data_IF_704858218191
#
_entry.id   IF_704858218191
#
_cell.length_a   1.000
_cell.length_b   1.000
_cell.length_c   1.000
_cell.angle_alpha   90.00
_cell.angle_beta   90.00
_cell.angle_gamma   90.00
#
_symmetry.space_group_name_H-M   'P 1'
#
loop_
_entity.id
_entity.type
_entity.pdbx_description
1 polymer ?
#
# COMPACT_ATOMS: atom_id res chain seq x y z
N UNK A 1 11.60 -10.64 26.41
CA UNK A 1 10.59 -10.96 24.74
C UNK A 1 11.35 -9.04 23.90
N UNK A 2 11.69 -9.26 22.44
CA UNK A 2 12.41 -8.51 22.52
C UNK A 2 10.95 -7.40 22.37
N UNK A 3 11.58 -6.22 21.71
CA UNK A 3 10.38 -4.96 21.80
C UNK A 3 9.65 -5.12 20.73
N UNK A 4 8.32 -5.06 20.33
CA UNK A 4 7.72 -4.97 19.24
C UNK A 4 8.11 -3.71 18.47
N UNK A 5 8.34 -4.19 17.12
CA UNK A 5 8.94 -3.03 16.26
C UNK A 5 7.87 -2.88 14.98
N UNK A 6 8.18 -2.63 14.27
CA UNK A 6 7.46 -1.88 12.97
C UNK A 6 8.38 -2.52 12.07
N UNK A 7 8.16 -2.92 10.25
CA UNK A 7 9.15 -3.31 9.74
C UNK A 7 8.78 -2.29 8.64
N UNK A 8 10.28 -1.66 7.90
CA UNK A 8 9.82 -0.76 7.44
C UNK A 8 10.04 -1.23 5.53
N UNK A 9 9.36 -0.92 4.90
CA UNK A 9 9.40 -0.80 3.46
C UNK A 9 8.56 -0.19 2.71
N UNK A 10 9.18 -0.22 1.31
CA UNK A 10 8.86 1.14 0.16
C UNK A 10 8.38 0.74 -1.11
N UNK A 11 7.26 1.43 -1.80
CA UNK A 11 7.15 1.44 -2.96
C UNK A 11 8.37 1.18 -4.00
N UNK A 12 8.91 0.51 -4.32
CA UNK A 12 10.43 0.31 -5.01
C UNK A 12 10.35 1.64 -6.12
N UNK A 13 9.01 1.27 -6.90
CA UNK A 13 9.48 1.67 -8.16
C UNK A 13 9.47 3.39 -8.00
N UNK A 14 9.05 4.04 -6.83
CA UNK A 14 9.28 5.09 -6.28
C UNK A 14 10.23 6.27 -6.08
N UNK A 15 11.53 5.02 -5.92
CA UNK A 15 12.65 4.94 -5.48
C UNK A 15 13.67 5.24 -6.75
N UNK A 16 13.28 5.52 -7.70
CA UNK A 16 13.96 5.03 -8.95
C UNK A 16 13.06 5.92 -9.87
N UNK A 17 14.29 6.56 -10.74
CA UNK A 17 14.16 7.65 -12.51
C UNK A 17 13.29 6.81 -13.40
N UNK A 18 13.88 5.68 -13.56
CA UNK A 18 14.62 5.16 -15.00
C UNK A 18 13.39 3.55 -14.93
N UNK A 19 13.44 3.32 -13.35
CA UNK A 19 12.31 2.00 -13.02
C UNK A 19 12.82 1.30 -13.59
N UNK A 20 13.76 0.83 -13.46
CA UNK A 20 15.14 -0.22 -14.09
C UNK A 20 14.88 -0.91 -12.42
N UNK A 21 15.26 -2.67 -12.45
CA UNK A 21 15.19 -3.59 -11.08
C UNK A 21 16.38 -2.72 -10.54
N UNK A 22 17.69 -2.98 -11.18
CA UNK A 22 18.61 -2.61 -10.45
C UNK A 22 18.87 -1.38 -9.64
N UNK A 23 18.26 -0.41 -10.44
CA UNK A 23 18.15 1.66 -9.75
C UNK A 23 17.35 1.19 -8.48
N UNK A 24 15.83 0.43 -8.69
CA UNK A 24 15.07 0.58 -7.57
C UNK A 24 15.62 -0.30 -6.55
N UNK A 25 16.40 -1.55 -6.64
CA UNK A 25 17.11 -1.88 -5.52
C UNK A 25 18.34 -1.85 -5.30
N UNK A 26 19.28 -1.05 -5.74
CA UNK A 26 19.95 -0.75 -5.32
C UNK A 26 19.82 0.71 -4.37
N UNK A 27 19.10 1.67 -4.83
CA UNK A 27 18.44 2.38 -3.78
C UNK A 27 17.60 2.42 -2.54
N UNK A 28 17.27 0.90 -2.56
CA UNK A 28 16.45 0.33 -1.41
C UNK A 28 17.46 0.22 -0.29
N UNK A 29 18.80 -0.68 -0.58
CA UNK A 29 19.55 -1.24 -0.23
C UNK A 29 20.66 -0.47 0.43
N UNK A 30 21.07 0.90 -0.11
CA UNK A 30 21.49 1.76 0.02
C UNK A 30 21.00 2.80 1.29
N UNK A 31 19.72 2.38 1.53
CA UNK A 31 18.62 3.09 2.51
C UNK A 31 18.44 2.54 3.80
N UNK A 32 19.24 0.80 3.64
CA UNK A 32 18.95 0.12 4.54
C UNK A 32 17.18 -0.50 4.58
N UNK A 33 16.78 -0.76 3.54
CA UNK A 33 15.22 -1.21 3.52
C UNK A 33 15.44 -2.90 3.11
N UNK A 34 15.12 -3.72 3.82
CA UNK A 34 14.80 -5.14 3.90
C UNK A 34 13.79 -5.44 2.54
N UNK A 35 12.58 -4.56 3.13
CA UNK A 35 11.89 -4.96 2.23
C UNK A 35 11.08 -4.14 1.15
N UNK A 36 10.50 -4.29 0.37
CA UNK A 36 9.80 -3.70 -0.45
C UNK A 36 8.36 -3.83 -1.00
N UNK A 37 7.73 -3.34 -1.86
CA UNK A 37 6.37 -3.91 -2.57
C UNK A 37 6.74 -3.45 -3.81
N UNK A 38 6.15 -4.35 -4.48
CA UNK A 38 6.19 -4.56 -5.89
C UNK A 38 5.37 -3.95 -6.36
N UNK A 39 5.58 -2.67 -7.54
CA UNK A 39 4.23 -2.19 -8.22
C UNK A 39 4.37 -2.13 -9.48
N UNK A 40 5.61 -1.11 -10.01
CA UNK A 40 5.93 -1.35 -11.36
C UNK A 40 7.61 -1.40 -11.57
N UNK A 41 8.20 -2.46 -12.76
CA UNK A 41 9.61 -2.36 -12.66
C UNK A 41 9.65 -2.93 -14.11
N UNK A 42 11.13 -2.35 -14.70
CA UNK A 42 11.63 -2.55 -16.00
C UNK A 42 12.93 -3.69 -15.63
N UNK A 43 12.88 -4.88 -15.74
CA UNK A 43 13.86 -6.32 -16.30
C UNK A 43 14.51 -6.24 -17.61
N UNK A 44 14.72 -4.68 -18.07
CA UNK A 44 15.55 -5.07 -19.86
C UNK A 44 14.52 -4.77 -20.19
N UNK A 45 13.23 -4.94 -20.24
CA UNK A 45 12.45 -4.82 -21.95
C UNK A 45 11.37 -3.72 -21.75
N UNK A 46 11.25 -2.62 -20.92
CA UNK A 46 10.30 -1.45 -20.07
C UNK A 46 9.49 -1.74 -19.15
N UNK A 47 9.21 -0.46 -18.75
CA UNK A 47 8.58 -0.76 -17.44
C UNK A 47 6.96 -1.63 -17.88
N UNK A 48 7.01 -2.45 -16.52
CA UNK A 48 5.77 -3.23 -16.55
C UNK A 48 4.81 -3.28 -15.31
N UNK A 49 3.93 -2.86 -15.75
CA UNK A 49 3.36 -3.69 -14.02
C UNK A 49 3.76 -5.02 -13.61
N UNK A 50 3.57 -4.95 -12.40
CA UNK A 50 4.07 -6.38 -11.88
C UNK A 50 2.73 -7.82 -12.50
N UNK A 51 1.54 -7.23 -12.55
CA UNK A 51 0.75 -8.09 -13.47
C UNK A 51 1.20 -8.61 -14.45
N UNK A 52 2.12 -7.60 -14.96
CA UNK A 52 2.43 -8.02 -17.10
C UNK A 52 3.64 -8.81 -16.88
N UNK A 53 3.82 -9.36 -15.84
CA UNK A 53 5.36 -9.71 -15.58
C UNK A 53 5.25 -11.62 -16.37
N UNK A 54 6.41 -11.57 -16.86
CA UNK A 54 6.43 -13.16 -17.38
C UNK A 54 7.21 -13.60 -16.54
N UNK A 55 7.02 -15.03 -15.93
CA UNK A 55 8.19 -16.40 -15.43
C UNK A 55 9.93 -15.99 -15.73
N UNK A 56 10.48 -15.62 -17.11
CA UNK A 56 11.53 -15.41 -17.22
C UNK A 56 11.70 -13.84 -16.02
N UNK A 57 10.98 -13.12 -16.12
CA UNK A 57 11.09 -11.82 -15.68
C UNK A 57 11.25 -11.46 -14.25
N UNK A 58 10.49 -12.55 -13.75
CA UNK A 58 10.31 -13.08 -12.13
C UNK A 58 11.62 -13.73 -11.70
N UNK A 59 12.05 -14.21 -12.23
CA UNK A 59 13.37 -15.35 -12.31
C UNK A 59 14.71 -14.13 -12.00
N UNK A 60 14.39 -13.42 -12.77
CA UNK A 60 15.49 -12.09 -13.18
C UNK A 60 15.26 -11.37 -11.93
N UNK A 61 14.10 -10.56 -11.47
CA UNK A 61 14.08 -9.79 -9.88
C UNK A 61 14.17 -11.16 -9.18
N UNK A 62 13.78 -12.17 -9.15
CA UNK A 62 14.02 -12.94 -7.63
C UNK A 62 15.98 -12.92 -7.41
N UNK A 63 16.56 -13.12 -8.69
CA UNK A 63 17.91 -13.27 -8.62
C UNK A 63 18.59 -11.75 -8.03
N UNK A 64 18.08 -10.63 -8.62
CA UNK A 64 18.40 -9.58 -8.08
C UNK A 64 18.15 -9.45 -6.64
N UNK A 65 17.12 -9.96 -5.70
CA UNK A 65 16.32 -9.54 -4.47
C UNK A 65 17.19 -10.55 -3.66
N UNK A 66 18.03 -11.39 -3.99
CA UNK A 66 19.09 -12.01 -3.66
C UNK A 66 20.70 -11.39 -3.79
N UNK A 67 20.95 -11.33 -4.57
CA UNK A 67 22.02 -10.22 -4.64
C UNK A 67 21.94 -9.22 -3.76
N UNK A 68 20.44 -7.97 -3.77
CA UNK A 68 20.41 -7.02 -2.75
C UNK A 68 20.23 -7.17 -1.33
N UNK A 69 19.87 -8.69 -1.16
CA UNK A 69 19.11 -8.83 0.03
C UNK A 69 17.85 -8.34 0.31
N UNK A 70 16.86 -8.54 -0.62
CA UNK A 70 15.39 -7.72 -0.59
C UNK A 70 14.40 -8.71 -0.59
N UNK A 71 13.40 -8.75 0.38
CA UNK A 71 12.20 -9.48 0.62
C UNK A 71 11.40 -8.42 -0.16
N UNK A 72 10.29 -8.68 -0.52
CA UNK A 72 8.71 -8.58 -0.99
C UNK A 72 7.61 -8.60 -0.16
N UNK A 73 7.48 -7.45 0.24
CA UNK A 73 6.75 -6.93 1.54
C UNK A 73 5.09 -7.24 1.01
N UNK A 74 4.81 -7.01 -0.15
CA UNK A 74 3.58 -6.97 -0.41
C UNK A 74 3.56 -6.90 -2.03
N UNK A 75 2.60 -7.58 -2.84
CA UNK A 75 1.69 -7.47 -4.04
C UNK A 75 1.45 -6.38 -4.37
N UNK A 76 1.86 -4.97 -4.79
CA UNK A 76 1.36 -4.00 -5.35
C UNK A 76 0.00 -4.07 -6.36
N UNK A 77 -0.78 -5.01 -6.59
CA UNK A 77 -1.40 -5.09 -7.72
C UNK A 77 -2.85 -4.37 -7.98
N UNK A 78 -3.54 -3.86 -9.01
CA UNK A 78 -4.41 -2.91 -8.82
C UNK A 78 -6.01 -3.77 -8.90
N UNK A 79 -5.96 -4.80 -8.09
CA UNK A 79 -6.92 -4.77 -7.87
C UNK A 79 -8.04 -4.50 -6.94
N UNK A 80 -8.97 -4.37 -7.48
CA UNK A 80 -9.82 -3.82 -7.42
C UNK A 80 -9.90 -1.83 -8.04
N UNK A 81 -9.27 -1.91 -8.82
CA UNK A 81 -9.08 -0.42 -9.51
C UNK A 81 -10.05 -0.98 -11.50
N UNK A 82 -10.92 -1.25 -11.43
CA UNK A 82 -11.97 -1.63 -11.99
C UNK A 82 -13.54 -0.99 -11.86
N UNK A 83 -14.44 -0.80 -12.42
CA UNK A 83 -15.52 -0.14 -12.39
C UNK A 83 -16.72 -1.85 -11.53
N UNK A 84 -17.03 -1.13 -10.60
CA UNK A 84 -18.26 -2.23 -9.90
C UNK A 84 -19.16 -2.53 -10.76
N UNK A 85 -19.44 -1.71 -11.75
CA UNK A 85 -20.75 -1.97 -12.65
C UNK A 85 -20.34 -1.50 -13.48
N UNK A 86 -20.86 -2.25 -14.85
CA UNK A 86 -20.94 -2.43 -16.57
C UNK A 86 -21.87 -1.21 -16.33
N UNK A 87 -21.77 0.14 -15.72
CA UNK A 87 -22.27 1.38 -16.05
C UNK A 87 -21.26 2.26 -17.10
N UNK A 88 -21.89 2.90 -18.27
CA UNK A 88 -20.95 3.89 -18.80
C UNK A 88 -20.92 5.47 -17.64
N UNK A 89 -20.20 5.92 -17.45
CA UNK A 89 -20.14 6.81 -16.55
C UNK A 89 -19.13 8.35 -17.00
N UNK A 90 -18.38 7.86 -18.54
CA UNK A 90 -17.96 9.00 -18.34
C UNK A 90 -15.95 8.69 -18.14
N UNK A 91 -15.87 7.94 -17.36
CA UNK A 91 -14.82 7.82 -16.92
C UNK A 91 -13.75 6.67 -17.93
N UNK A 92 -12.57 6.56 -18.27
CA UNK A 92 -12.04 5.75 -18.76
C UNK A 92 -11.41 4.44 -17.97
N UNK A 93 -12.45 4.35 -16.61
CA UNK A 93 -11.99 3.43 -15.89
C UNK A 93 -12.73 1.85 -16.52
N UNK A 94 -11.70 0.71 -16.48
CA UNK A 94 -12.20 -0.35 -17.23
C UNK A 94 -13.27 -1.36 -16.63
N UNK A 95 -14.57 -1.70 -16.96
CA UNK A 95 -15.04 -2.69 -16.29
C UNK A 95 -14.74 -4.31 -16.73
N UNK A 96 -14.62 -5.20 -15.65
CA UNK A 96 -14.10 -6.51 -16.08
C UNK A 96 -15.71 -7.37 -15.30
N UNK A 97 -16.45 -8.13 -15.80
CA UNK A 97 -17.12 -9.33 -15.61
C UNK A 97 -16.67 -9.83 -14.22
N UNK A 98 -16.84 -9.62 -13.07
CA UNK A 98 -16.48 -10.06 -11.57
C UNK A 98 -16.60 -11.55 -11.75
N UNK A 99 -16.81 -12.52 -12.01
CA UNK A 99 -16.38 -13.92 -12.18
C UNK A 99 -15.18 -13.92 -13.22
N UNK A 100 -14.85 -13.40 -14.39
CA UNK A 100 -13.56 -13.32 -14.98
C UNK A 100 -12.40 -12.97 -14.56
N UNK A 101 -12.67 -11.76 -13.89
CA UNK A 101 -11.80 -10.53 -13.16
C UNK A 101 -11.23 -11.82 -11.91
N UNK A 102 -12.23 -12.52 -11.03
CA UNK A 102 -11.72 -13.00 -10.25
C UNK A 102 -10.47 -14.27 -10.73
N UNK A 103 -11.03 -14.67 -11.64
CA UNK A 103 -10.18 -16.12 -12.53
C UNK A 103 -9.22 -15.92 -12.93
N UNK A 104 -9.01 -14.89 -13.57
CA UNK A 104 -7.37 -14.21 -13.61
C UNK A 104 -7.31 -13.17 -13.26
N UNK A 105 -7.39 -11.69 -13.51
CA UNK A 105 -6.58 -10.97 -12.56
C UNK A 105 -6.64 -11.28 -10.65
N UNK A 106 -7.40 -11.53 -10.31
CA UNK A 106 -7.13 -12.19 -8.58
C UNK A 106 -6.14 -13.41 -8.34
N UNK A 107 -6.64 -14.52 -9.45
CA UNK A 107 -5.99 -15.30 -9.88
C UNK A 107 -4.58 -14.86 -9.73
N UNK A 108 -4.12 -14.39 -10.57
CA UNK A 108 -2.95 -13.87 -10.82
C UNK A 108 -2.15 -13.16 -9.74
N UNK A 109 -2.66 -12.51 -9.30
CA UNK A 109 -2.33 -11.73 -7.89
C UNK A 109 -1.75 -12.86 -6.97
N UNK A 110 -2.48 -13.70 -6.76
CA UNK A 110 -2.25 -15.09 -5.67
C UNK A 110 -0.76 -15.67 -6.74
N UNK A 111 -0.80 -15.89 -7.92
CA UNK A 111 0.33 -16.54 -8.06
C UNK A 111 1.46 -15.60 -8.26
N UNK A 112 1.61 -14.56 -8.43
CA UNK A 112 2.83 -13.58 -7.92
C UNK A 112 3.04 -13.45 -7.11
N UNK A 113 2.08 -13.64 -5.65
CA UNK A 113 2.33 -13.77 -4.04
C UNK A 113 3.59 -14.50 -3.88
N UNK A 114 2.73 -16.28 -4.36
CA UNK A 114 3.70 -17.34 -4.29
C UNK A 114 5.20 -17.15 -4.87
N UNK A 115 5.19 -16.54 -6.09
CA UNK A 115 6.05 -16.75 -6.91
C UNK A 115 7.07 -15.61 -6.19
N UNK A 116 7.19 -14.60 -5.38
CA UNK A 116 7.96 -13.23 -4.54
C UNK A 116 7.70 -13.99 -3.39
N UNK A 117 7.36 -14.96 -2.96
CA UNK A 117 7.36 -15.60 -1.46
C UNK A 117 6.48 -14.44 -0.13
N UNK A 118 6.07 -13.53 -0.67
CA UNK A 118 4.99 -12.71 0.32
C UNK A 118 3.26 -13.30 0.51
N UNK A 119 3.00 -12.71 1.80
CA UNK A 119 1.71 -13.08 2.06
C UNK A 119 0.58 -12.34 1.69
N UNK A 120 1.18 -10.90 0.94
CA UNK A 120 0.07 -9.64 1.35
C UNK A 120 0.35 -9.67 -0.05
N UNK A 121 -0.98 -9.18 -0.70
CA UNK A 121 -1.52 -8.53 -1.73
C UNK A 121 -2.10 -7.16 -1.44
N UNK A 122 -2.03 -6.07 -2.12
CA UNK A 122 -2.31 -4.64 -1.52
C UNK A 122 -3.79 -4.92 -2.78
N UNK A 123 -5.00 -4.26 -2.62
CA UNK A 123 -6.01 -3.98 -3.61
C UNK A 123 -6.52 -2.58 -3.27
N UNK A 124 -7.94 -2.60 -3.65
CA UNK A 124 -9.11 -1.50 -3.32
C UNK A 124 -10.19 -1.95 -4.03
N UNK A 125 -11.13 -1.02 -3.60
CA UNK A 125 -12.63 -1.11 -3.55
C UNK A 125 -13.61 -1.04 -4.61
N UNK A 126 -12.84 -0.96 -5.79
CA UNK A 126 -13.73 -0.81 -6.90
C UNK A 126 -14.24 0.87 -6.95
N UNK A 127 -13.99 1.25 -8.16
CA UNK A 127 -14.88 2.32 -8.49
C UNK A 127 -16.55 1.94 -8.96
N UNK A 128 -17.10 3.28 -7.55
CA UNK A 128 -19.10 2.93 -8.07
C UNK A 128 -18.60 4.16 -9.17
N UNK A 129 -19.83 4.08 -10.27
CA UNK A 129 -20.80 5.03 -11.23
C UNK A 129 -20.32 6.31 -10.34
N UNK A 130 -19.84 7.35 -11.60
CA UNK A 130 -19.13 8.28 -10.50
C UNK A 130 -19.81 9.46 -10.15
N UNK A 131 -20.88 9.43 -10.82
CA UNK A 131 -22.22 10.73 -9.83
C UNK A 131 -23.14 9.91 -9.02
N UNK A 132 -22.70 8.48 -8.60
CA UNK A 132 -23.41 7.52 -7.54
C UNK A 132 -22.92 8.01 -6.11
N UNK A 133 -23.11 8.20 -5.04
CA UNK A 133 -22.76 8.27 -3.99
C UNK A 133 -21.94 6.75 -3.57
N UNK A 134 -21.10 5.94 -3.07
CA UNK A 134 -20.27 5.13 -2.81
C UNK A 134 -21.40 4.33 -1.67
N UNK A 135 -21.82 4.83 -0.97
CA UNK A 135 -22.59 4.12 0.12
C UNK A 135 -23.63 3.68 -0.67
N UNK A 136 -24.27 3.88 -1.61
CA UNK A 136 -24.87 3.25 -2.02
C UNK A 136 -24.61 1.64 -3.21
N UNK A 137 -23.60 1.53 -2.83
CA UNK A 137 -22.90 0.41 -3.43
C UNK A 137 -22.16 -0.23 -2.66
N UNK A 138 -22.02 -0.22 -1.73
CA UNK A 138 -21.78 -1.16 -0.14
C UNK A 138 -21.95 -2.84 -0.45
N UNK A 139 -23.30 -2.61 -0.46
CA UNK A 139 -23.98 -4.21 -0.51
C UNK A 139 -22.63 -4.96 -1.73
N UNK A 140 -22.80 -4.61 -3.02
CA UNK A 140 -21.83 -4.99 -3.97
C UNK A 140 -20.59 -5.23 -4.02
N UNK A 141 -19.56 -4.50 -3.36
CA UNK A 141 -18.41 -4.42 -2.79
C UNK A 141 -17.91 -5.63 -1.87
N UNK A 142 -19.33 -5.03 -0.83
CA UNK A 142 -18.77 -6.56 0.13
C UNK A 142 -19.02 -7.97 -0.86
N UNK A 143 -20.02 -7.73 -0.98
CA UNK A 143 -20.08 -9.40 -2.17
C UNK A 143 -18.61 -9.60 -3.14
N UNK A 144 -18.64 -8.44 -3.43
CA UNK A 144 -17.30 -9.14 -4.43
C UNK A 144 -15.94 -9.26 -3.48
N UNK A 145 -15.28 -8.26 -2.85
CA UNK A 145 -14.49 -7.69 -1.62
C UNK A 145 -14.12 -9.37 -1.08
N UNK A 146 -15.52 -10.22 -0.25
CA UNK A 146 -15.59 -11.31 0.24
C UNK A 146 -15.26 -12.39 -0.60
N UNK A 147 -15.48 -12.45 -1.41
CA UNK A 147 -14.87 -13.40 -2.70
C UNK A 147 -13.72 -13.63 -3.12
N UNK A 148 -13.06 -11.86 -2.78
CA UNK A 148 -11.74 -11.98 -3.58
C UNK A 148 -10.75 -12.08 -2.15
N UNK A 149 -11.96 -11.97 -0.82
CA UNK A 149 -10.98 -12.34 0.45
C UNK A 149 -10.62 -13.62 0.95
N UNK A 150 -11.74 -14.67 0.29
CA UNK A 150 -12.01 -16.41 0.29
C UNK A 150 -11.15 -16.66 -0.51
N UNK A 151 -10.81 -15.96 -2.07
CA UNK A 151 -10.24 -16.37 -3.22
C UNK A 151 -8.71 -16.51 -2.74
N UNK A 152 -8.01 -15.25 -1.70
CA UNK A 152 -6.70 -15.21 -1.22
C UNK A 152 -6.66 -16.16 -0.14
N UNK A 153 -7.42 -16.10 0.91
CA UNK A 153 -7.52 -17.07 1.76
C UNK A 153 -7.21 -19.19 1.29
N UNK A 154 -8.19 -18.97 0.32
CA UNK A 154 -7.51 -20.73 -0.11
C UNK A 154 -6.42 -20.87 -0.78
N UNK A 155 -5.99 -19.22 -1.19
CA UNK A 155 -3.97 -19.38 -1.34
C UNK A 155 -3.16 -19.28 -0.22
N UNK A 156 -3.98 -19.20 1.05
CA UNK A 156 -2.86 -18.92 1.93
C UNK A 156 -2.14 -17.58 1.97
N UNK A 157 -3.10 -16.68 1.55
CA UNK A 157 -2.36 -15.45 1.20
C UNK A 157 -3.68 -14.65 2.01
N UNK A 158 -3.11 -13.20 2.11
CA UNK A 158 -3.78 -12.41 2.82
C UNK A 158 -3.97 -10.68 1.71
N UNK A 159 -5.71 -10.60 2.23
CA UNK A 159 -5.86 -9.38 1.07
C UNK A 159 -5.87 -7.92 1.77
N UNK A 160 -5.16 -6.66 1.81
CA UNK A 160 -5.43 -5.84 2.00
C UNK A 160 -5.56 -4.43 1.41
N UNK A 161 -7.45 -4.10 1.99
CA UNK A 161 -7.81 -3.36 1.12
C UNK A 161 -7.36 -1.37 1.44
N UNK A 162 -6.52 -0.91 0.68
CA UNK A 162 -6.36 0.57 0.94
C UNK A 162 -7.32 1.40 1.11
N UNK A 163 -7.16 2.58 2.16
CA UNK A 163 -8.16 3.50 1.73
C UNK A 163 -7.91 4.36 0.78
N UNK A 164 -8.90 4.52 -0.87
CA UNK A 164 -8.59 5.82 -1.37
C UNK A 164 -9.74 6.18 -2.30
N UNK A 165 -9.51 7.61 -2.59
CA UNK A 165 -10.46 8.63 -3.28
C UNK A 165 -11.11 7.62 -4.39
N UNK A 166 -11.83 8.34 -4.94
CA UNK A 166 -13.04 7.96 -5.47
C UNK A 166 -13.58 6.28 -5.55
N UNK A 167 -13.27 5.75 -4.97
CA UNK A 167 -13.70 4.42 -4.31
C UNK A 167 -14.76 4.41 -3.23
N UNK A 168 -15.63 2.87 -3.57
CA UNK A 168 -16.49 2.25 -2.52
C UNK A 168 -15.64 2.69 -1.39
N UNK A 169 -14.70 2.53 -1.18
CA UNK A 169 -14.39 2.31 0.26
C UNK A 169 -13.24 3.85 0.29
N UNK A 170 -13.83 5.00 -0.16
CA UNK A 170 -12.83 6.56 -0.03
C UNK A 170 -12.28 6.90 1.19
N UNK A 171 -13.27 6.31 2.83
CA UNK A 171 -13.05 7.21 3.50
C UNK A 171 -12.49 5.83 4.63
N UNK A 172 -12.14 6.02 6.18
CA UNK A 172 -11.81 4.88 7.06
C UNK A 172 -12.90 4.12 7.44
N UNK A 173 -14.03 5.10 7.14
CA UNK A 173 -15.66 4.81 8.11
C UNK A 173 -16.07 3.73 6.99
N UNK A 174 -16.19 4.22 5.98
CA UNK A 174 -16.71 3.36 4.10
C UNK A 174 -16.00 1.89 4.33
N UNK A 175 -14.77 2.01 4.68
CA UNK A 175 -13.64 1.03 4.66
C UNK A 175 -13.86 -0.17 5.79
N UNK A 176 -13.94 0.51 6.75
CA UNK A 176 -14.11 -0.29 8.23
C UNK A 176 -15.54 -1.11 7.97
N UNK A 177 -16.52 -0.25 7.43
CA UNK A 177 -18.01 -0.79 7.44
C UNK A 177 -17.86 -2.12 6.60
N UNK A 178 -17.29 -1.73 5.08
CA UNK A 178 -17.03 -2.77 4.57
C UNK A 178 -16.00 -3.79 4.70
N UNK A 179 -14.96 -3.89 5.88
CA UNK A 179 -14.64 -4.63 6.58
C UNK A 179 -15.20 -6.04 7.40
N UNK A 180 -16.01 -4.81 8.53
CA UNK A 180 -16.75 -5.61 9.21
C UNK A 180 -17.82 -6.36 8.47
N UNK A 181 -18.46 -6.18 7.37
CA UNK A 181 -19.88 -6.71 6.87
C UNK A 181 -18.80 -7.97 6.00
N UNK A 182 -17.83 -8.22 5.45
CA UNK A 182 -17.00 -9.36 4.82
C UNK A 182 -16.73 -10.12 5.86
N UNK A 183 -16.63 -9.35 6.96
CA UNK A 183 -15.84 -10.20 8.13
C UNK A 183 -15.61 -11.74 8.11
N UNK A 184 -13.96 -11.23 7.39
CA UNK A 184 -13.31 -12.71 6.25
C UNK A 184 -11.97 -11.80 7.25
N UNK A 185 -11.10 -12.95 7.52
CA UNK A 185 -9.63 -13.47 8.46
C UNK A 185 -8.67 -12.93 7.30
N UNK A 186 -8.84 -13.26 6.22
CA UNK A 186 -8.11 -12.95 5.15
C UNK A 186 -7.86 -11.60 4.53
N UNK A 187 -9.10 -10.78 4.88
CA UNK A 187 -9.16 -9.36 4.96
C UNK A 187 -8.33 -8.64 5.73
N UNK A 188 -7.80 -7.94 5.38
CA UNK A 188 -7.31 -6.52 6.59
C UNK A 188 -6.69 -5.02 6.11
N UNK A 189 -7.03 -3.97 6.50
CA UNK A 189 -7.06 -2.87 5.88
C UNK A 189 -5.50 -2.01 5.96
N UNK A 190 -5.74 -1.41 4.90
CA UNK A 190 -4.28 -0.47 4.80
C UNK A 190 -5.02 0.76 4.95
N UNK A 191 -4.15 1.85 5.93
CA UNK A 191 -4.46 2.85 6.18
C UNK A 191 -3.61 3.70 5.49
N UNK A 192 -4.14 4.86 4.92
CA UNK A 192 -3.26 6.10 4.72
C UNK A 192 -3.50 7.25 4.68
N UNK A 193 -2.87 8.30 5.25
CA UNK A 193 -3.48 9.36 5.92
C UNK A 193 -3.59 10.54 4.61
N UNK A 194 -2.59 10.26 3.60
CA UNK A 194 -2.84 11.42 2.37
C UNK A 194 -4.10 11.16 1.23
N UNK A 195 -4.35 9.97 1.31
CA UNK A 195 -5.45 9.78 0.47
C UNK A 195 -6.26 9.93 1.19
N UNK A 196 -6.58 10.27 2.31
CA UNK A 196 -7.79 11.01 2.80
C UNK A 196 -7.82 12.15 3.30
N UNK A 197 -6.69 13.12 3.57
CA UNK A 197 -6.18 14.37 3.41
C UNK A 197 -6.77 15.38 1.73
N UNK A 198 -6.38 14.56 0.55
CA UNK A 198 -6.45 15.22 -0.45
C UNK A 198 -7.95 15.10 -0.83
N UNK A 199 -8.87 14.39 -0.13
CA UNK A 199 -10.40 14.68 -0.48
C UNK A 199 -11.01 15.20 0.46
N UNK A 200 -9.99 16.70 0.79
CA UNK A 200 -10.49 18.01 1.74
C UNK A 200 -10.91 17.71 3.35
N UNK A 201 -10.42 16.37 3.87
CA UNK A 201 -10.31 15.93 5.18
C UNK A 201 -9.37 16.64 6.08
N UNK A 202 -9.95 17.28 7.34
CA UNK A 202 -9.11 18.06 8.39
C UNK A 202 -8.01 17.25 9.06
N UNK A 203 -7.02 17.07 9.81
CA UNK A 203 -6.18 16.49 10.26
C UNK A 203 -7.19 15.98 11.79
N UNK A 204 -7.90 16.92 11.94
CA UNK A 204 -9.41 15.38 13.19
C UNK A 204 -9.94 14.90 12.36
N UNK A 205 -10.19 14.98 11.31
CA UNK A 205 -10.97 13.86 10.57
C UNK A 205 -10.29 12.86 9.91
N UNK A 206 -9.34 12.71 9.72
CA UNK A 206 -7.98 11.62 9.40
C UNK A 206 -8.03 11.04 10.59
N UNK A 207 -7.93 11.49 11.97
CA UNK A 207 -7.85 10.98 13.11
C UNK A 207 -8.51 10.15 13.28
N UNK A 208 -10.37 10.33 12.71
CA UNK A 208 -11.60 9.50 13.35
C UNK A 208 -11.81 8.45 12.24
N UNK A 209 -10.91 9.00 10.93
CA UNK A 209 -10.62 7.82 10.24
C UNK A 209 -9.73 6.78 10.24
N UNK A 210 -8.60 7.36 11.05
CA UNK A 210 -7.94 5.87 11.91
C UNK A 210 -8.39 5.12 12.64
N UNK A 211 -9.47 5.94 13.73
CA UNK A 211 -9.43 5.23 14.70
C UNK A 211 -10.77 4.13 13.95
N UNK A 212 -11.36 4.65 12.72
CA UNK A 212 -12.59 3.74 12.53
C UNK A 212 -12.08 1.99 12.07
N UNK A 213 -10.71 2.95 11.37
CA UNK A 213 -10.18 1.29 10.38
C UNK A 213 -9.28 0.56 11.50
N UNK A 214 -8.60 0.82 12.61
CA UNK A 214 -7.92 -0.19 13.70
C UNK A 214 -8.27 -1.25 13.70
N UNK A 215 -9.68 -1.80 13.77
CA UNK A 215 -10.81 -2.82 14.08
C UNK A 215 -9.82 -4.07 12.85
N UNK A 216 -9.55 -3.47 12.07
CA UNK A 216 -9.61 -4.34 10.43
C UNK A 216 -7.67 -4.23 10.33
N UNK A 217 -7.08 -3.28 10.97
CA UNK A 217 -5.84 -2.87 10.05
C UNK A 217 -4.86 -3.82 9.92
N UNK A 218 -4.20 -3.96 9.22
CA UNK A 218 -3.39 -4.92 8.62
C UNK A 218 -1.90 -3.91 8.92
N UNK A 219 -1.64 -2.87 8.08
CA UNK A 219 -0.40 -2.09 7.35
C UNK A 219 -0.59 -0.67 7.05
N UNK A 220 0.21 0.31 7.26
CA UNK A 220 -0.01 1.78 6.89
C UNK A 220 1.06 2.08 5.44
N UNK A 221 0.63 2.73 4.75
CA UNK A 221 1.20 3.37 3.66
C UNK A 221 1.59 4.77 4.80
N UNK A 222 2.94 5.08 4.58
CA UNK A 222 3.61 6.37 4.86
C UNK A 222 3.75 7.59 3.39
N UNK A 223 2.53 8.39 3.22
CA UNK A 223 2.36 9.07 2.20
C UNK A 223 1.81 10.10 3.43
N UNK A 224 2.34 11.64 3.45
CA UNK A 224 1.53 12.59 3.90
C UNK A 224 1.27 13.78 2.48
N UNK A 225 0.41 14.67 3.12
CA UNK A 225 -0.24 15.87 2.35
C UNK A 225 -0.17 17.12 2.76
N UNK A 226 0.16 18.07 2.56
CA UNK A 226 -0.44 19.05 3.20
C UNK A 226 -1.62 19.54 3.34
N UNK A 227 -2.41 20.04 3.97
CA UNK A 227 -3.55 20.63 4.44
C UNK A 227 -4.03 21.15 3.27
N UNK A 228 -5.32 21.26 2.34
CA UNK A 228 -5.56 21.82 1.15
C UNK A 228 -5.80 22.91 1.66
N UNK A 229 -5.01 24.18 0.61
CA UNK A 229 -6.59 25.40 0.74
C UNK A 229 -8.07 25.33 0.38
N UNK A 230 -8.86 25.57 1.39
CA UNK A 230 -10.30 24.95 1.28
C UNK A 230 -10.56 25.48 0.09
N UNK A 231 -10.74 24.25 -0.40
CA UNK A 231 -11.12 24.15 -1.60
C UNK A 231 -12.07 23.25 -2.33
N UNK A 232 -13.35 22.88 -2.54
CA UNK A 232 -14.08 21.83 -2.41
C UNK A 232 -15.33 21.76 -1.49
N UNK A 233 -15.83 20.19 -1.78
CA UNK A 233 -16.65 19.36 -1.20
C UNK A 233 -15.89 18.19 -0.60
N UNK A 234 -15.90 17.97 0.86
CA UNK A 234 -15.14 17.04 1.40
C UNK A 234 -16.10 15.52 0.76
N UNK A 235 -14.80 15.12 0.78
CA UNK A 235 -15.49 13.61 0.07
C UNK A 235 -16.02 13.64 -1.22
N UNK A 236 -15.81 14.82 -2.03
CA UNK A 236 -16.68 14.96 -3.47
C UNK A 236 -15.09 14.13 -4.21
N UNK A 237 -15.46 13.86 -5.87
CA UNK A 237 -14.20 13.64 -6.44
C UNK A 237 -13.22 14.46 -6.67
N UNK A 238 -11.86 13.47 -6.97
CA UNK A 238 -10.52 13.95 -6.89
C UNK A 238 -10.25 14.06 -7.95
N UNK A 239 -9.55 14.96 -8.56
CA UNK A 239 -9.02 15.12 -9.70
C UNK A 239 -7.60 14.41 -9.17
N UNK A 240 -7.66 13.36 -9.19
CA UNK A 240 -5.72 12.89 -8.82
C UNK A 240 -5.00 12.90 -9.61
N UNK A 241 -4.79 13.42 -10.84
CA UNK A 241 -3.84 13.59 -11.91
C UNK A 241 -3.04 15.29 -11.11
N UNK A 242 -4.08 16.11 -10.86
CA UNK A 242 -3.74 17.45 -10.10
C UNK A 242 -2.99 17.88 -8.73
N UNK A 243 -2.86 16.27 -8.45
CA UNK A 243 -2.35 16.35 -6.98
C UNK A 243 -0.72 16.61 -7.00
N UNK A 244 -0.68 17.55 -6.07
CA UNK A 244 0.77 17.92 -6.50
C UNK A 244 1.42 18.48 -4.57
N UNK A 245 0.90 18.26 -3.79
CA UNK A 245 1.22 18.49 -2.33
C UNK A 245 1.27 17.31 -1.48
N UNK A 246 2.18 16.45 -1.70
CA UNK A 246 2.58 15.50 -1.24
C UNK A 246 4.07 16.25 -0.80
N UNK A 247 4.08 15.40 0.96
CA UNK A 247 5.24 15.97 1.53
C UNK A 247 5.73 14.43 2.64
N UNK A 248 6.83 14.66 2.98
CA UNK A 248 7.25 13.61 3.99
C UNK A 248 6.36 13.55 5.13
N UNK A 249 6.75 12.31 5.90
CA UNK A 249 5.60 12.31 6.98
C UNK A 249 5.88 13.32 8.12
N UNK A 250 6.55 13.87 8.11
CA UNK A 250 7.03 14.93 9.05
C UNK A 250 6.72 16.38 8.48
N UNK A 251 6.13 16.58 7.74
CA UNK A 251 5.99 17.67 7.11
C UNK A 251 4.64 18.00 6.66
N UNK A 252 3.61 16.93 6.52
CA UNK A 252 2.06 16.82 6.27
C UNK A 252 1.38 17.05 7.33
N UNK A 253 -0.11 16.82 7.33
CA UNK A 253 -1.14 17.36 8.30
C UNK A 253 -1.92 15.75 8.14
N UNK A 254 -1.25 14.61 8.16
CA UNK A 254 -1.41 13.35 8.36
C UNK A 254 -1.68 13.05 9.89
N UNK A 255 -0.86 13.77 10.56
CA UNK A 255 -0.83 13.21 11.68
C UNK A 255 -0.05 12.22 12.31
N UNK A 256 0.97 11.87 11.88
CA UNK A 256 1.95 10.45 12.08
C UNK A 256 2.27 10.21 13.44
N UNK A 257 2.75 11.40 13.88
CA UNK A 257 3.20 11.22 15.25
C UNK A 257 2.42 10.52 16.09
N UNK A 258 1.14 10.90 15.83
CA UNK A 258 0.44 10.36 16.67
C UNK A 258 -0.59 9.14 16.51
N UNK A 259 -0.50 9.13 14.85
CA UNK A 259 -1.09 7.57 14.12
C UNK A 259 0.06 6.75 14.73
N UNK A 260 1.19 6.57 14.59
CA UNK A 260 2.29 5.96 15.17
C UNK A 260 2.58 5.60 16.82
N UNK A 261 2.30 6.64 17.36
CA UNK A 261 2.26 6.49 18.60
C UNK A 261 0.94 5.64 19.64
N UNK A 262 0.20 5.83 18.75
CA UNK A 262 -1.80 5.21 19.09
C UNK A 262 -1.09 3.44 18.31
N UNK A 263 -0.25 3.50 17.47
CA UNK A 263 -0.20 1.73 16.82
C UNK A 263 0.94 1.46 17.78
N UNK A 264 1.60 1.96 18.37
CA UNK A 264 2.70 1.60 19.71
C UNK A 264 1.80 0.92 20.46
N UNK A 265 0.45 1.27 21.06
CA UNK A 265 0.11 0.12 21.89
C UNK A 265 -0.42 -1.30 21.23
N UNK A 266 -1.05 -1.21 19.85
CA UNK A 266 -1.59 -2.53 19.27
C UNK A 266 -0.49 -3.47 18.92
N UNK A 267 0.68 -2.55 18.43
CA UNK A 267 1.93 -3.57 17.81
C UNK A 267 1.78 -5.06 18.78
N UNK A 268 2.01 -5.32 20.06
CA UNK A 268 1.98 -6.68 20.13
C UNK A 268 0.92 -7.59 19.79
N UNK A 269 -0.44 -7.19 19.82
CA UNK A 269 -1.51 -7.63 19.54
C UNK A 269 -1.74 -7.88 17.80
N UNK A 270 -1.26 -6.94 17.20
CA UNK A 270 -1.40 -6.82 15.46
C UNK A 270 -0.52 -7.62 15.07
N UNK A 271 1.04 -7.62 15.52
CA UNK A 271 1.98 -8.26 15.43
C UNK A 271 1.74 -9.62 15.25
N UNK A 272 1.40 -10.20 16.58
CA UNK A 272 1.19 -11.84 16.80
C UNK A 272 0.08 -11.67 15.75
N UNK A 273 -0.61 -11.11 15.36
CA UNK A 273 -2.10 -11.66 14.29
C UNK A 273 -1.45 -11.90 12.91
N UNK A 274 -0.94 -11.04 12.77
CA UNK A 274 -0.41 -10.90 11.41
C UNK A 274 0.84 -12.46 11.36
N UNK A 275 1.65 -12.68 12.17
CA UNK A 275 2.39 -13.77 12.78
C UNK A 275 2.44 -15.12 12.60
N UNK A 276 0.55 -15.12 12.54
CA UNK A 276 -0.38 -16.54 12.59
C UNK A 276 -0.97 -17.02 10.90
N UNK A 277 -0.45 -15.62 10.33
CA UNK A 277 -0.61 -15.71 8.96
C UNK A 277 0.13 -15.89 8.14
N UNK A 278 1.58 -15.94 8.91
CA UNK A 278 3.13 -16.31 8.09
C UNK A 278 3.88 -14.60 7.53
N UNK A 279 3.11 -13.89 8.12
CA UNK A 279 3.26 -12.34 7.38
C UNK A 279 4.15 -11.80 8.76
N UNK A 280 5.68 -11.19 8.54
CA UNK A 280 6.91 -11.07 9.72
C UNK A 280 6.27 -10.07 10.39
N UNK A 281 5.31 -9.10 10.17
CA UNK A 281 5.07 -7.93 11.08
C UNK A 281 4.29 -6.97 10.83
N UNK A 282 4.48 -5.91 11.32
CA UNK A 282 3.44 -4.67 10.86
C UNK A 282 4.59 -4.12 10.03
N UNK A 283 4.11 -3.70 8.53
CA UNK A 283 4.87 -2.76 7.75
C UNK A 283 4.10 -1.13 7.59
N UNK A 284 5.40 -0.70 7.39
CA UNK A 284 5.21 0.80 7.29
C UNK A 284 5.78 1.17 6.12
N UNK A 285 4.99 1.26 5.05
CA UNK A 285 5.42 1.28 3.44
C UNK A 285 5.42 2.37 3.02
N UNK A 286 6.64 3.04 2.77
CA UNK A 286 6.68 4.45 2.09
C UNK A 286 6.10 4.30 0.62
N UNK A 287 5.21 5.12 0.15
CA UNK A 287 4.97 5.77 -1.13
C UNK A 287 4.45 7.64 -0.62
N UNK A 288 5.95 7.70 -1.24
CA UNK A 288 6.15 9.29 -0.41
C UNK A 288 5.79 10.35 -1.62
N UNK A 289 5.40 10.31 -2.81
CA UNK A 289 5.39 11.17 -4.00
C UNK A 289 5.98 12.32 -4.10
N UNK A 290 7.13 13.25 -3.17
CA UNK A 290 6.79 14.11 -3.03
C UNK A 290 8.27 14.72 -4.09
N UNK A 291 8.38 14.29 -5.43
CA UNK A 291 8.76 15.07 -6.73
C UNK A 291 7.31 14.87 -7.64
N UNK A 292 6.11 14.30 -7.42
CA UNK A 292 4.54 14.56 -7.87
C UNK A 292 4.55 13.15 -8.55
N UNK A 293 3.89 13.47 -9.77
CA UNK A 293 2.90 12.40 -10.33
C UNK A 293 1.62 11.88 -10.48
N UNK A 294 1.24 12.61 -9.78
CA UNK A 294 -0.02 12.47 -8.98
C UNK A 294 -0.56 11.20 -8.12
N UNK A 295 -1.44 10.91 -7.73
CA UNK A 295 -1.89 9.92 -6.59
C UNK A 295 -1.31 8.04 -7.73
N UNK A 296 -1.65 8.40 -8.56
CA UNK A 296 -1.22 6.81 -9.41
C UNK A 296 -0.06 7.11 -10.40
N UNK A 297 1.30 7.35 -9.36
CA UNK A 297 2.70 6.84 -10.71
C UNK A 297 3.26 8.09 -10.10
N UNK A 298 2.85 8.70 -8.72
CA UNK A 298 3.80 8.67 -7.89
C UNK A 298 5.38 8.74 -7.79
N UNK A 299 5.82 10.07 -8.08
CA UNK A 299 7.83 9.68 -8.14
C UNK A 299 8.19 10.19 -6.77
N UNK A 300 9.31 9.77 -6.46
CA UNK A 300 10.28 10.64 -5.33
C UNK A 300 11.51 10.29 -5.64
N UNK A 301 12.05 9.58 -6.66
CA UNK A 301 13.58 9.56 -6.64
C UNK A 301 14.58 9.17 -5.67
N UNK A 302 15.95 8.52 -5.74
CA UNK A 302 16.49 8.29 -4.44
C UNK A 302 16.52 9.16 -3.29
N UNK A 303 16.90 10.10 -3.85
CA UNK A 303 16.82 11.65 -3.18
C UNK A 303 15.66 11.78 -2.45
N UNK A 304 14.15 11.94 -3.21
CA UNK A 304 13.11 11.84 -2.49
C UNK A 304 13.12 10.73 -1.35
N UNK A 305 12.75 9.73 -1.76
CA UNK A 305 12.63 8.49 -1.13
C UNK A 305 13.62 8.38 0.37
N UNK A 306 15.02 9.11 0.50
CA UNK A 306 15.64 8.73 1.29
C UNK A 306 15.12 9.97 2.29
N UNK A 307 14.57 11.21 1.81
CA UNK A 307 14.41 12.64 2.57
C UNK A 307 12.70 11.84 2.88
N UNK A 308 12.09 11.09 2.97
CA UNK A 308 11.36 10.59 3.49
C UNK A 308 11.26 9.71 4.40
N UNK A 309 12.47 8.53 4.07
CA UNK A 309 12.83 7.65 5.10
C UNK A 309 13.35 8.52 6.60
N UNK A 310 14.08 9.56 6.23
CA UNK A 310 14.84 10.18 7.17
C UNK A 310 13.23 10.89 7.94
N UNK A 311 12.31 11.76 7.40
CA UNK A 311 11.23 12.06 8.16
C UNK A 311 10.37 11.08 8.70
N UNK A 312 10.00 9.53 8.29
CA UNK A 312 9.51 8.84 8.38
C UNK A 312 10.38 8.32 10.26
N UNK A 313 11.52 8.14 10.32
CA UNK A 313 12.70 7.84 11.20
C UNK A 313 11.87 8.61 12.25
N UNK A 314 12.32 10.08 12.02
CA UNK A 314 12.00 11.28 12.93
C UNK A 314 11.10 11.11 13.49
N UNK A 315 9.87 10.70 12.58
CA UNK A 315 8.73 10.39 13.04
C UNK A 315 8.34 9.63 14.43
N UNK A 316 8.92 8.27 14.27
CA UNK A 316 9.15 6.93 14.46
C UNK A 316 9.60 7.09 16.30
N UNK A 317 10.70 7.82 16.15
CA UNK A 317 11.63 8.37 16.82
C UNK A 317 11.17 9.33 18.59
N UNK A 318 10.23 10.17 17.51
CA UNK A 318 8.91 10.70 18.53
C UNK A 318 7.91 10.10 19.22
N UNK A 319 7.84 9.17 18.28
CA UNK A 319 6.03 8.78 18.59
C UNK A 319 6.99 7.29 19.71
N UNK A 320 7.94 6.73 19.54
CA UNK A 320 9.20 5.67 20.53
C UNK A 320 8.63 4.03 19.99
N UNK A 321 8.45 4.47 19.05
CA UNK A 321 8.16 3.04 17.88
C UNK A 321 9.45 2.39 17.51
N UNK A 322 9.67 1.40 18.14
CA UNK A 322 10.98 0.73 17.28
C UNK A 322 11.21 0.05 16.16
N UNK A 323 12.07 0.78 15.54
CA UNK A 323 12.03 0.02 13.86
C UNK A 323 13.92 -0.36 13.94
N UNK A 324 13.92 -0.96 12.39
CA UNK A 324 15.27 -1.40 12.51
C UNK A 324 15.88 -0.79 10.62
N UNK A 325 16.95 -0.19 10.67
CA UNK A 325 17.61 -0.04 9.05
C UNK A 325 18.83 -0.73 9.11
N UNK A 326 18.81 -1.88 7.91
CA UNK A 326 20.38 -2.39 8.11
C UNK A 326 21.52 -1.87 7.99
N UNK A 327 22.67 -2.04 8.74
CA UNK A 327 23.75 -1.32 8.70
C UNK A 327 24.37 -2.44 7.56
N UNK A 328 26.09 -2.05 7.46
CA UNK A 328 26.90 -2.77 6.40
C UNK A 328 26.85 -4.28 6.95
N UNK A 329 27.11 -4.98 8.26
CA UNK A 329 27.25 -6.32 8.38
C UNK A 329 25.72 -6.38 8.09
N UNK A 330 24.77 -6.42 8.28
CA UNK A 330 23.49 -6.71 8.26
C UNK A 330 23.77 -7.24 6.38
N UNK A 331 24.00 -6.45 6.07
CA UNK A 331 24.14 -6.37 4.16
C UNK A 331 24.95 -7.34 3.94
N UNK A 332 26.09 -7.37 4.26
CA UNK A 332 26.35 -8.62 4.21
C UNK A 332 26.14 -9.64 4.84
N UNK A 333 26.24 -10.45 5.67
CA UNK A 333 25.20 -11.67 6.12
C UNK A 333 23.82 -11.80 5.02
N UNK A 334 23.37 -10.48 4.73
CA UNK A 334 22.04 -11.00 3.68
C UNK A 334 22.06 -11.46 2.52
N UNK A 335 23.95 -11.09 1.89
CA UNK A 335 24.16 -11.28 0.27
C UNK A 335 24.38 -12.60 0.25
N UNK A 336 24.77 -13.34 1.14
CA UNK A 336 25.56 -14.63 1.23
C UNK A 336 26.77 -14.69 1.03
N UNK A 337 27.53 -16.12 1.26
CA UNK A 337 28.70 -15.73 0.28
C UNK A 337 28.68 -16.69 -1.13
N UNK A 338 29.44 -14.71 -1.46
CA UNK A 338 29.72 -15.13 -3.13
C UNK A 338 30.46 -16.03 -3.57
#
# INVERSE_FOLDING_TARGET
>A
MPQPHVLLSALADEAAFHLTAVEQFSALAALGLEYYSLRNIDVGKGVKNVMKLTMAEIQKIRHLEDEYGLNVASIAAPIGKVKLLDKADGTKNAYVPFKQYLAKDVAKACELAHAFETKLIRGFSFYPPKDDRPEDHLEQAVDQLGKIAEACHRSDLTFGLEVEANLVGRSGQLLAEIHRRVNHPALVLVFDAANILCQGYSPAQVWKEWEAMKPGLGWVHIKDYKAPVKTGKRGGHVEEDKLANFVPADRGAGGHERILADLRGMLPALTKKLERRGIPGVFLDLEPHVRGGGQFGGTSGPDGMGIALRGLCGVLDKAKVAYHLRDFDDLLAARGTV
#
